data_IF_175888839241
#
_entry.id   IF_175888839241
#
_cell.length_a   1.000
_cell.length_b   1.000
_cell.length_c   1.000
_cell.angle_alpha   90.00
_cell.angle_beta   90.00
_cell.angle_gamma   90.00
#
_symmetry.space_group_name_H-M   'P 1'
#
loop_
_entity.id
_entity.type
_entity.pdbx_description
1 polymer ?
#
# COMPACT_ATOMS: atom_id res chain seq x y z
N UNK A 1 9.38 -40.94 19.12
CA UNK A 1 10.68 -40.68 18.33
C UNK A 1 11.17 -40.10 17.77
N UNK A 2 12.16 -40.32 17.12
CA UNK A 2 13.07 -39.79 16.54
C UNK A 2 12.37 -38.28 15.11
N UNK A 3 12.80 -37.11 15.59
CA UNK A 3 11.99 -36.38 14.29
C UNK A 3 12.45 -36.35 13.02
N UNK A 4 11.77 -36.13 11.79
CA UNK A 4 12.05 -36.40 11.19
C UNK A 4 12.65 -35.50 10.63
N UNK A 5 14.46 -35.43 10.09
CA UNK A 5 15.23 -34.10 9.38
C UNK A 5 14.94 -34.19 7.98
N UNK A 6 14.66 -32.71 8.19
CA UNK A 6 14.20 -32.36 6.43
C UNK A 6 15.41 -31.73 5.77
N UNK A 7 16.56 -30.73 6.19
CA UNK A 7 17.48 -30.63 5.32
C UNK A 7 18.93 -30.77 6.14
N UNK A 8 19.81 -30.57 5.46
CA UNK A 8 21.18 -30.62 6.43
C UNK A 8 21.76 -29.59 5.97
N UNK A 9 22.64 -28.36 6.86
CA UNK A 9 23.09 -27.68 6.30
C UNK A 9 24.78 -27.63 7.15
N UNK A 10 25.21 -27.20 6.04
CA UNK A 10 27.51 -27.04 5.71
C UNK A 10 27.04 -25.59 6.82
N UNK A 11 28.20 -25.36 8.01
CA UNK A 11 28.51 -24.51 8.29
C UNK A 11 30.75 -24.60 8.48
N UNK A 12 31.05 -23.34 8.21
CA UNK A 12 32.41 -23.44 8.54
C UNK A 12 32.86 -23.90 10.04
N UNK A 13 33.53 -24.71 10.45
CA UNK A 13 34.09 -24.54 12.01
C UNK A 13 34.66 -23.37 12.18
N UNK A 14 34.30 -23.71 13.79
CA UNK A 14 34.65 -22.22 14.58
C UNK A 14 36.29 -20.96 14.47
N UNK A 15 36.68 -22.08 14.08
CA UNK A 15 38.25 -21.75 13.68
C UNK A 15 38.22 -21.72 11.83
N UNK A 16 39.66 -21.29 11.63
CA UNK A 16 39.66 -21.50 10.05
C UNK A 16 40.06 -22.57 9.47
N UNK A 17 40.63 -23.26 10.60
CA UNK A 17 41.22 -25.03 10.87
C UNK A 17 40.64 -25.73 10.52
N UNK A 18 39.43 -25.41 11.30
CA UNK A 18 38.55 -26.73 12.06
C UNK A 18 37.51 -26.96 10.85
N UNK A 19 37.49 -28.34 10.84
CA UNK A 19 36.64 -28.83 9.86
C UNK A 19 35.03 -28.53 9.73
N UNK A 20 34.12 -28.79 8.15
CA UNK A 20 32.81 -28.16 8.43
C UNK A 20 31.74 -28.67 9.10
N UNK A 21 30.90 -28.50 9.86
CA UNK A 21 30.06 -29.39 10.58
C UNK A 21 28.88 -29.22 9.88
N UNK A 22 28.20 -30.80 9.57
CA UNK A 22 27.20 -30.33 9.06
C UNK A 22 25.92 -30.99 10.17
N UNK A 23 24.64 -29.75 9.96
CA UNK A 23 23.85 -29.46 11.18
C UNK A 23 22.61 -30.10 10.52
N UNK A 24 21.96 -31.37 11.02
CA UNK A 24 20.77 -32.26 10.66
C UNK A 24 20.05 -30.83 11.28
N UNK A 25 19.18 -30.59 10.23
CA UNK A 25 17.79 -29.29 10.66
C UNK A 25 16.51 -30.17 10.83
N UNK A 26 15.44 -30.34 11.74
CA UNK A 26 14.15 -31.19 11.77
C UNK A 26 13.37 -30.57 10.60
N UNK A 27 12.46 -31.28 10.28
CA UNK A 27 11.63 -30.98 9.58
C UNK A 27 10.19 -29.72 9.92
N UNK A 28 10.05 -30.10 11.35
CA UNK A 28 9.22 -29.05 11.87
C UNK A 28 9.41 -27.71 11.94
N UNK A 29 10.45 -27.54 11.66
CA UNK A 29 11.28 -25.92 11.80
C UNK A 29 11.97 -25.74 10.62
N UNK A 30 11.25 -26.60 9.39
CA UNK A 30 11.69 -25.65 8.15
C UNK A 30 11.06 -24.65 7.88
N UNK A 31 11.59 -23.57 7.73
CA UNK A 31 11.33 -22.14 6.93
C UNK A 31 11.71 -22.46 5.52
N UNK A 32 10.68 -22.29 4.67
CA UNK A 32 10.88 -21.92 3.14
C UNK A 32 12.06 -20.65 3.05
N UNK A 33 13.23 -20.99 2.20
CA UNK A 33 14.46 -20.05 1.51
C UNK A 33 13.48 -19.22 0.78
N UNK A 34 13.06 -17.75 1.65
CA UNK A 34 12.40 -16.54 0.96
C UNK A 34 10.95 -16.05 1.66
N UNK A 35 11.05 -14.76 1.55
CA UNK A 35 10.01 -14.13 2.17
C UNK A 35 8.53 -14.73 1.03
N UNK A 36 7.62 -15.50 1.90
CA UNK A 36 6.44 -15.78 1.26
C UNK A 36 5.56 -14.93 0.90
N UNK A 37 5.55 -14.43 -0.29
CA UNK A 37 5.16 -13.27 -1.46
C UNK A 37 3.69 -13.51 -1.93
N UNK A 38 2.79 -13.15 -0.53
CA UNK A 38 1.56 -13.36 -0.61
C UNK A 38 1.06 -12.12 -1.54
N UNK A 39 0.44 -12.59 -2.60
CA UNK A 39 0.45 -11.36 -3.64
C UNK A 39 -0.98 -10.83 -2.86
N UNK A 40 -1.69 -10.90 -1.73
CA UNK A 40 -2.67 -9.44 -1.30
C UNK A 40 -1.58 -8.46 -0.58
N UNK A 41 -0.26 -8.80 -0.32
CA UNK A 41 0.81 -7.91 0.10
C UNK A 41 1.14 -7.02 -0.73
N UNK A 42 1.29 -7.30 -1.99
CA UNK A 42 1.94 -6.95 -3.44
C UNK A 42 1.50 -6.91 -4.14
N UNK A 43 -0.06 -7.12 -4.61
CA UNK A 43 -0.56 -6.39 -5.38
C UNK A 43 -1.42 -4.96 -5.06
N UNK A 44 -1.15 -3.92 -5.68
CA UNK A 44 -1.16 -2.80 -5.27
C UNK A 44 -2.94 -2.27 -5.97
N UNK A 45 -3.41 -3.87 -6.59
CA UNK A 45 -5.02 -4.17 -6.61
C UNK A 45 -5.46 -5.44 -6.31
N UNK A 46 -5.27 -5.91 -5.06
CA UNK A 46 -5.87 -6.76 -4.10
C UNK A 46 -6.75 -6.41 -3.58
N UNK A 47 -8.35 -7.75 -4.12
CA UNK A 47 -9.62 -7.37 -4.46
C UNK A 47 -10.32 -7.31 -3.28
N UNK A 48 -9.80 -7.34 -2.15
CA UNK A 48 -10.12 -7.49 -0.71
C UNK A 48 -10.47 -6.58 -0.48
N UNK A 49 -9.92 -5.11 -1.13
CA UNK A 49 -10.19 -4.16 -0.41
C UNK A 49 -10.48 -3.23 -1.73
N UNK A 50 -11.30 -2.96 -2.61
CA UNK A 50 -11.41 -1.87 -3.81
C UNK A 50 -11.40 -0.51 -2.83
N UNK A 51 -10.01 -0.37 -3.48
CA UNK A 51 -9.35 0.83 -3.24
C UNK A 51 -10.72 2.20 -3.27
N UNK A 52 -11.26 2.68 -2.49
CA UNK A 52 -12.11 3.60 -2.57
C UNK A 52 -11.00 4.89 -2.97
N UNK A 53 -11.95 5.77 -4.22
CA UNK A 53 -11.09 7.07 -4.98
C UNK A 53 -10.81 7.89 -3.05
N UNK A 54 -9.80 8.35 -3.37
CA UNK A 54 -9.21 9.14 -2.37
C UNK A 54 -10.24 10.30 -2.24
N UNK A 55 -10.83 10.58 -3.31
CA UNK A 55 -11.57 11.66 -3.32
C UNK A 55 -12.83 11.21 -2.54
N UNK A 56 -13.72 10.12 -2.15
CA UNK A 56 -14.46 9.92 -1.54
C UNK A 56 -14.20 9.41 0.15
N UNK A 57 -13.14 8.27 0.34
CA UNK A 57 -11.84 8.59 1.72
C UNK A 57 -11.91 9.77 2.37
N UNK A 58 -11.58 10.95 1.26
CA UNK A 58 -11.36 11.78 2.32
C UNK A 58 -12.28 13.75 2.69
N UNK A 59 -13.44 12.68 2.09
CA UNK A 59 -14.43 13.77 1.72
C UNK A 59 -14.71 14.73 3.00
N UNK A 60 -15.16 14.57 4.09
CA UNK A 60 -14.66 14.81 5.55
C UNK A 60 -13.63 16.13 5.43
N UNK A 61 -12.18 15.44 5.16
CA UNK A 61 -11.37 16.47 5.34
C UNK A 61 -11.47 17.23 4.04
N UNK A 62 -11.97 16.88 3.25
CA UNK A 62 -11.94 18.10 1.89
C UNK A 62 -12.98 19.44 2.32
N UNK A 63 -14.15 18.92 2.63
CA UNK A 63 -15.12 19.28 3.77
C UNK A 63 -14.39 20.53 4.18
N UNK A 64 -13.74 20.19 5.30
CA UNK A 64 -13.48 20.63 6.91
C UNK A 64 -12.72 21.90 6.29
N UNK A 65 -11.25 21.32 5.49
CA UNK A 65 -10.26 22.42 4.70
C UNK A 65 -11.23 23.34 3.76
N UNK A 66 -12.38 23.01 3.55
CA UNK A 66 -13.15 24.44 2.77
C UNK A 66 -13.50 25.18 3.93
N UNK A 67 -14.56 24.73 4.86
CA UNK A 67 -14.49 25.63 5.90
C UNK A 67 -13.68 26.51 6.68
N UNK A 68 -12.53 25.85 6.76
CA UNK A 68 -11.79 26.58 7.49
C UNK A 68 -11.07 27.89 6.33
N UNK A 69 -10.77 27.64 5.38
CA UNK A 69 -10.44 28.27 4.25
C UNK A 69 -11.58 29.68 3.98
N UNK A 70 -12.69 29.35 4.00
CA UNK A 70 -13.61 30.21 4.22
C UNK A 70 -13.93 31.18 5.08
N UNK A 71 -13.33 30.80 6.36
CA UNK A 71 -13.35 31.17 7.69
C UNK A 71 -12.07 32.01 7.45
N UNK A 72 -11.05 31.85 6.80
CA UNK A 72 -9.49 32.26 6.96
C UNK A 72 -9.09 33.67 5.98
N UNK A 73 -10.05 33.10 5.02
CA UNK A 73 -9.91 34.13 3.28
C UNK A 73 -10.99 34.16 2.91
N UNK A 74 -12.01 34.74 2.98
CA UNK A 74 -13.60 34.61 2.73
C UNK A 74 -13.43 35.39 1.09
N UNK A 75 -12.21 36.47 0.89
CA UNK A 75 -12.11 37.04 -0.61
C UNK A 75 -11.84 35.66 -1.35
N UNK A 76 -10.54 35.04 -1.29
CA UNK A 76 -10.48 34.45 -2.04
C UNK A 76 -11.65 32.52 -2.39
N UNK A 77 -12.13 32.56 -0.78
CA UNK A 77 -13.45 31.60 -1.02
C UNK A 77 -14.59 31.97 -2.07
N UNK A 78 -14.94 33.63 -2.20
CA UNK A 78 -15.37 33.93 -3.19
C UNK A 78 -15.20 33.90 -4.65
N UNK A 79 -13.82 34.38 -4.79
CA UNK A 79 -13.01 33.85 -6.19
C UNK A 79 -13.29 32.76 -6.71
N UNK A 80 -13.04 31.34 -6.05
CA UNK A 80 -13.37 30.08 -6.15
C UNK A 80 -14.52 29.56 -7.06
N UNK A 81 -15.57 30.69 -6.20
CA UNK A 81 -16.97 29.97 -6.15
C UNK A 81 -16.92 30.56 -7.22
N UNK A 82 -16.98 31.77 -7.72
CA UNK A 82 -17.01 32.48 -8.91
C UNK A 82 -16.50 31.48 -10.35
N UNK A 83 -15.36 31.33 -9.74
CA UNK A 83 -14.53 30.69 -10.73
C UNK A 83 -15.42 29.16 -11.44
N UNK A 84 -15.89 28.74 -9.61
CA UNK A 84 -16.49 27.35 -10.31
C UNK A 84 -17.62 27.53 -11.62
N UNK A 85 -18.56 28.49 -11.02
CA UNK A 85 -19.81 29.05 -11.60
C UNK A 85 -19.59 29.29 -12.99
N UNK A 86 -18.36 29.69 -13.37
CA UNK A 86 -18.29 29.97 -14.66
C UNK A 86 -17.38 28.73 -15.58
N UNK A 87 -16.83 27.85 -15.00
CA UNK A 87 -16.39 26.72 -15.39
C UNK A 87 -17.23 25.76 -15.33
N UNK A 88 -18.53 25.34 -14.67
CA UNK A 88 -19.40 24.26 -14.50
C UNK A 88 -19.87 24.43 -15.99
N UNK A 89 -20.19 24.91 -17.03
CA UNK A 89 -21.09 25.10 -18.17
C UNK A 89 -19.84 24.21 -19.06
N UNK A 90 -18.84 24.94 -18.60
CA UNK A 90 -17.81 23.66 -19.84
C UNK A 90 -17.30 22.72 -19.47
N UNK A 91 -17.49 22.23 -17.98
CA UNK A 91 -17.35 21.20 -17.46
C UNK A 91 -18.52 19.83 -17.77
N UNK A 92 -19.45 20.18 -17.80
CA UNK A 92 -20.98 19.81 -18.56
C UNK A 92 -20.67 19.88 -19.71
N UNK A 93 -20.42 20.45 -20.31
CA UNK A 93 -20.20 19.92 -22.14
C UNK A 93 -19.07 19.45 -21.97
N UNK A 94 -17.95 19.31 -21.14
CA UNK A 94 -17.02 17.84 -21.58
C UNK A 94 -17.80 16.76 -20.90
N UNK A 95 -18.52 16.52 -19.92
CA UNK A 95 -19.59 15.06 -19.70
C UNK A 95 -20.28 15.01 -20.50
N UNK A 96 -20.96 15.42 -21.51
CA UNK A 96 -21.68 15.07 -22.48
C UNK A 96 -21.01 14.61 -23.97
N UNK A 97 -19.92 15.51 -24.00
CA UNK A 97 -19.54 15.33 -25.56
C UNK A 97 -18.30 14.23 -25.59
N UNK A 98 -17.90 13.91 -24.42
CA UNK A 98 -16.77 12.54 -24.28
C UNK A 98 -16.10 12.81 -25.19
N UNK A 99 -15.14 13.72 -25.46
CA UNK A 99 -13.76 14.23 -25.70
C UNK A 99 -13.12 14.35 -25.00
#
# INVERSE_FOLDING_TARGET
MPRRVGYKVTRPGRKADDPEIELPIAQDIRSEPGIPRRDNEVSYYAREFPLESVAEEQSASAQWALDVREEAAPATAELYREHAEAITPIVEWLKTTGD
#
